data_IF_163772830790
#
_entry.id   IF_163772830790
#
_cell.length_a   1.000
_cell.length_b   1.000
_cell.length_c   1.000
_cell.angle_alpha   90.00
_cell.angle_beta   90.00
_cell.angle_gamma   90.00
#
_symmetry.space_group_name_H-M   'P 1'
#
loop_
_entity.id
_entity.type
_entity.pdbx_description
1 polymer ?
#
# COMPACT_ATOMS: atom_id res chain seq x y z
N UNK A 1 19.55 3.65 -11.49
CA UNK A 1 18.66 3.46 -10.47
C UNK A 1 19.08 2.85 -9.30
N UNK A 2 18.34 3.80 -7.89
CA UNK A 2 19.09 3.43 -6.79
C UNK A 2 18.38 1.94 -6.38
N UNK A 3 19.59 1.12 -5.36
CA UNK A 3 18.69 0.13 -5.28
C UNK A 3 17.05 0.20 -4.60
N UNK A 4 16.50 -0.59 -4.71
CA UNK A 4 15.06 -0.51 -4.51
C UNK A 4 14.40 -1.77 -3.48
N UNK A 5 14.21 -1.14 -2.08
CA UNK A 5 13.12 -2.93 -1.19
C UNK A 5 11.89 -2.08 -2.08
N UNK A 6 11.15 -2.81 -2.29
CA UNK A 6 9.36 -2.65 -2.47
C UNK A 6 8.94 -3.82 -1.56
N UNK A 7 8.40 -3.12 -0.35
CA UNK A 7 7.28 -3.86 0.58
C UNK A 7 5.92 -4.00 -0.32
N UNK A 8 4.94 -4.70 -0.21
CA UNK A 8 3.91 -4.21 -0.72
C UNK A 8 2.84 -5.34 -0.03
N UNK A 9 1.57 -5.35 0.25
CA UNK A 9 0.21 -5.50 1.07
C UNK A 9 -0.78 -5.34 -0.28
N UNK A 10 -1.87 -6.15 -0.05
CA UNK A 10 -2.81 -6.42 -1.15
C UNK A 10 -3.95 -7.26 -0.22
N UNK A 11 -5.63 -7.02 -0.66
CA UNK A 11 -6.07 -8.00 0.08
C UNK A 11 -6.79 -7.78 1.47
N UNK A 12 -6.72 -6.52 1.96
CA UNK A 12 -7.11 -6.35 3.39
C UNK A 12 -8.49 -6.17 3.35
N UNK A 13 -9.06 -5.83 2.20
CA UNK A 13 -10.23 -5.72 2.69
C UNK A 13 -11.38 -4.85 3.96
N UNK A 14 -10.47 -3.95 3.98
CA UNK A 14 -11.44 -3.15 5.30
C UNK A 14 -10.72 -3.65 6.52
N UNK A 15 -10.21 -4.70 6.95
CA UNK A 15 -9.29 -5.39 8.23
C UNK A 15 -8.90 -4.20 8.90
N UNK A 16 -9.31 -3.15 9.37
CA UNK A 16 -8.10 -2.73 10.20
C UNK A 16 -7.18 -3.15 11.36
N UNK A 17 -7.94 -4.17 11.90
CA UNK A 17 -7.17 -4.78 12.97
C UNK A 17 -6.04 -5.23 12.57
N UNK A 18 -5.66 -5.64 10.91
CA UNK A 18 -4.58 -6.20 10.19
C UNK A 18 -3.38 -4.86 10.49
N UNK A 19 -3.66 -3.60 10.61
CA UNK A 19 -2.71 -2.93 10.29
C UNK A 19 -2.40 -2.14 11.16
N UNK A 20 -2.04 -2.39 12.47
CA UNK A 20 -1.08 -2.25 13.85
C UNK A 20 -0.21 -3.37 13.62
N UNK A 21 -0.70 -4.69 13.53
CA UNK A 21 0.76 -5.47 13.85
C UNK A 21 1.05 -5.75 12.04
N UNK A 22 0.45 -5.27 11.10
CA UNK A 22 1.60 -5.68 9.72
C UNK A 22 1.99 -4.22 10.15
N UNK A 23 2.06 -3.28 10.27
CA UNK A 23 2.85 -2.09 10.68
C UNK A 23 4.19 -2.57 11.20
N UNK A 24 4.10 -3.20 12.57
CA UNK A 24 5.43 -3.79 13.24
C UNK A 24 6.05 -4.60 12.00
N UNK A 25 5.67 -5.58 11.71
CA UNK A 25 5.64 -6.85 10.31
C UNK A 25 6.52 -5.81 9.30
N UNK A 26 6.23 -4.53 8.93
CA UNK A 26 6.99 -3.83 7.40
C UNK A 26 8.23 -3.27 8.26
N UNK A 27 8.30 -3.06 9.76
CA UNK A 27 9.34 -2.43 10.34
C UNK A 27 10.63 -3.06 10.49
N UNK A 28 9.93 -4.83 10.77
CA UNK A 28 11.15 -5.60 10.79
C UNK A 28 11.53 -6.20 9.49
N UNK A 29 10.40 -6.32 8.78
CA UNK A 29 11.30 -5.84 7.05
C UNK A 29 12.30 -5.31 6.59
N UNK A 30 11.87 -4.05 6.98
CA UNK A 30 12.37 -3.17 6.80
C UNK A 30 14.20 -2.58 7.52
N UNK A 31 13.92 -3.21 8.69
CA UNK A 31 15.39 -3.47 9.24
C UNK A 31 16.06 -4.95 8.64
N UNK A 32 15.23 -6.02 8.34
CA UNK A 32 15.82 -7.28 7.86
C UNK A 32 16.33 -7.02 6.31
N UNK A 33 15.41 -6.75 5.96
CA UNK A 33 16.15 -6.43 4.15
C UNK A 33 16.58 -4.58 3.92
N UNK A 34 15.63 -3.84 4.33
CA UNK A 34 16.70 -2.70 4.63
C UNK A 34 17.33 -2.83 5.39
N UNK A 35 18.80 -1.67 4.99
CA UNK A 35 20.36 -1.68 5.29
C UNK A 35 20.36 -0.16 6.36
N UNK A 36 20.79 -0.32 7.37
CA UNK A 36 21.03 0.48 8.21
C UNK A 36 21.63 0.89 7.98
N UNK A 37 21.39 3.02 8.39
CA UNK A 37 21.56 3.75 7.67
C UNK A 37 23.10 4.57 7.19
N UNK A 38 23.37 4.65 5.92
CA UNK A 38 24.52 5.53 5.93
C UNK A 38 24.99 6.00 4.43
N UNK A 39 23.83 5.80 2.81
CA UNK A 39 24.47 6.11 2.00
C UNK A 39 23.13 5.93 1.32
N UNK A 40 23.04 7.43 0.12
CA UNK A 40 21.95 8.42 -0.29
C UNK A 40 21.46 7.11 -1.79
N UNK A 41 21.90 5.87 -1.65
CA UNK A 41 22.20 4.75 -3.17
C UNK A 41 20.90 3.57 -2.73
N UNK A 42 20.37 3.76 -1.53
CA UNK A 42 19.15 2.83 -1.37
C UNK A 42 18.17 3.25 -1.06
N UNK A 43 16.77 3.11 -1.80
CA UNK A 43 14.89 3.35 -1.54
C UNK A 43 14.33 2.72 -1.27
N UNK A 44 13.61 2.63 -0.01
CA UNK A 44 12.72 1.69 0.56
C UNK A 44 11.04 2.49 -0.24
N UNK A 45 10.21 1.51 -1.25
CA UNK A 45 8.78 1.53 -1.00
C UNK A 45 7.99 0.91 -0.52
N UNK A 46 6.84 1.69 -0.37
CA UNK A 46 5.71 0.95 0.24
C UNK A 46 4.65 0.69 -0.38
N UNK A 47 3.98 0.12 -1.04
CA UNK A 47 2.83 0.27 -2.08
C UNK A 47 1.60 -0.94 -1.82
N UNK A 48 0.35 -0.22 -1.90
CA UNK A 48 -0.74 -1.73 -2.07
C UNK A 48 -1.22 -1.95 -3.35
N UNK A 49 -1.66 -3.14 -3.34
CA UNK A 49 -1.77 -3.76 -4.79
C UNK A 49 -3.28 -4.01 -4.82
N UNK A 50 -4.12 -3.26 -4.07
CA UNK A 50 -5.23 -3.44 -4.19
C UNK A 50 -6.33 -3.74 -3.22
N UNK A 51 -7.81 -4.22 -3.18
CA UNK A 51 -8.79 -4.86 -2.28
C UNK A 51 -8.35 -4.03 -0.78
N UNK A 52 -7.72 -2.77 -0.62
CA UNK A 52 -7.59 -2.21 0.82
C UNK A 52 -8.91 -2.15 1.44
N UNK A 53 -10.01 -1.83 0.38
CA UNK A 53 -11.71 -2.06 1.21
C UNK A 53 -12.32 -2.59 0.75
N UNK A 54 -13.46 -3.06 1.19
CA UNK A 54 -14.45 -3.61 0.31
C UNK A 54 -15.83 -3.31 1.21
N UNK A 55 -16.89 -3.24 -0.32
CA UNK A 55 -18.14 -2.22 0.39
C UNK A 55 -19.13 -3.07 1.35
N UNK A 56 -18.78 -3.60 1.48
CA UNK A 56 -19.34 -5.08 2.42
C UNK A 56 -19.08 -4.85 3.70
N UNK A 57 -17.76 -3.94 4.01
CA UNK A 57 -17.24 -3.87 5.37
C UNK A 57 -18.04 -2.14 5.71
N UNK A 58 -18.61 -2.15 6.88
CA UNK A 58 -19.30 -1.09 7.71
C UNK A 58 -19.12 -0.07 7.15
N UNK A 59 -17.32 0.22 7.96
CA UNK A 59 -16.52 1.49 7.74
C UNK A 59 -15.89 1.64 6.34
N UNK A 60 -15.57 0.80 5.76
CA UNK A 60 -15.73 1.72 4.36
C UNK A 60 -16.52 1.44 3.54
N UNK A 61 -17.89 1.07 3.44
CA UNK A 61 -19.33 1.76 3.07
C UNK A 61 -19.37 2.63 3.07
N UNK A 62 -19.51 3.60 4.84
CA UNK A 62 -19.72 4.97 5.31
C UNK A 62 -18.79 5.91 4.88
N UNK A 63 -17.66 5.53 4.78
CA UNK A 63 -16.51 6.35 4.70
C UNK A 63 -16.06 6.51 2.41
N UNK A 64 -17.10 5.49 1.99
CA UNK A 64 -16.49 5.54 0.35
C UNK A 64 -15.77 5.05 0.09
N UNK A 65 -15.22 3.63 1.06
CA UNK A 65 -13.25 3.14 0.91
C UNK A 65 -12.08 4.10 1.30
N UNK A 66 -12.49 4.99 1.68
CA UNK A 66 -11.18 6.33 2.68
C UNK A 66 -10.67 5.98 3.56
N UNK A 67 -11.46 4.83 4.70
CA UNK A 67 -11.44 4.39 5.74
C UNK A 67 -9.78 3.97 6.05
N UNK A 68 -9.67 2.81 5.04
CA UNK A 68 -8.12 2.33 4.83
C UNK A 68 -7.06 2.87 4.40
N UNK A 69 -7.56 3.47 3.63
CA UNK A 69 -6.56 4.60 2.64
C UNK A 69 -5.56 5.64 3.86
N UNK A 70 -6.44 5.83 4.80
CA UNK A 70 -5.75 6.98 5.30
C UNK A 70 -4.63 6.27 6.59
N UNK A 71 -5.21 4.58 6.83
CA UNK A 71 -4.43 4.10 7.48
C UNK A 71 -3.27 3.90 6.98
N UNK A 72 -3.17 3.01 5.67
CA UNK A 72 -2.10 3.04 4.69
C UNK A 72 -1.19 4.39 4.70
N UNK A 73 -1.87 5.10 4.67
CA UNK A 73 -0.92 6.80 4.40
C UNK A 73 -0.46 7.26 5.64
N UNK A 74 -0.81 7.07 7.14
CA UNK A 74 -0.25 6.92 8.37
C UNK A 74 0.77 5.88 8.35
N UNK A 75 0.80 4.62 7.99
CA UNK A 75 2.11 3.53 7.89
C UNK A 75 3.51 4.08 6.76
N UNK A 76 2.78 5.05 6.03
CA UNK A 76 3.55 5.03 4.93
C UNK A 76 3.86 4.86 4.11
N UNK A 77 2.94 4.32 3.31
CA UNK A 77 2.39 4.07 1.98
C UNK A 77 2.80 4.96 0.97
N UNK A 78 3.78 4.29 -0.13
CA UNK A 78 3.50 6.09 -1.11
C UNK A 78 2.53 5.80 -2.50
N UNK A 79 1.87 4.25 -2.11
CA UNK A 79 0.86 4.36 -3.49
C UNK A 79 0.07 3.36 -2.55
N UNK A 80 -1.31 3.23 -3.44
CA UNK A 80 -2.15 2.37 -3.41
C UNK A 80 -3.37 2.02 -4.99
N UNK A 81 -3.21 0.90 -5.05
CA UNK A 81 -4.37 0.63 -6.35
C UNK A 81 -6.01 1.22 -5.46
N UNK A 82 -6.57 2.15 -5.90
CA UNK A 82 -7.92 2.50 -5.36
C UNK A 82 -9.11 1.86 -6.02
N UNK A 83 -8.69 1.34 -7.39
CA UNK A 83 -9.45 0.92 -8.07
C UNK A 83 -10.45 -0.08 -7.82
N UNK A 84 -12.18 0.20 -8.16
CA UNK A 84 -12.70 -1.06 -8.23
C UNK A 84 -13.64 -0.60 -5.97
N UNK A 85 -13.24 0.58 -5.67
CA UNK A 85 -13.93 0.56 -4.21
C UNK A 85 -13.85 1.86 -4.02
N UNK A 86 -13.02 3.18 -4.12
CA UNK A 86 -12.84 4.31 -4.04
C UNK A 86 -13.46 5.03 -5.01
N UNK A 87 -14.50 5.88 -4.40
CA UNK A 87 -15.83 6.44 -5.62
C UNK A 87 -14.85 8.27 -5.98
N UNK A 88 -15.49 8.65 -6.90
CA UNK A 88 -14.88 10.12 -7.32
C UNK A 88 -15.14 11.14 -6.41
N UNK A 89 -15.71 10.84 -5.95
CA UNK A 89 -16.54 12.20 -4.34
C UNK A 89 -15.61 11.82 -3.40
N UNK A 90 -15.28 10.44 -2.79
CA UNK A 90 -14.65 9.89 -1.65
C UNK A 90 -12.70 10.08 -2.53
N UNK A 91 -12.52 10.19 -3.29
CA UNK A 91 -11.61 10.14 -4.19
C UNK A 91 -10.95 11.91 -3.24
N UNK A 92 -12.45 13.27 -4.38
CA UNK A 92 -11.94 14.50 -4.12
C UNK A 92 -11.66 14.52 -2.37
N UNK A 93 -12.50 14.17 -1.14
CA UNK A 93 -11.94 14.59 0.14
C UNK A 93 -11.01 13.38 0.36
N UNK A 94 -10.11 13.43 -0.17
CA UNK A 94 -8.81 12.49 0.61
C UNK A 94 -7.37 13.86 -0.13
N UNK A 95 -8.30 14.55 -1.27
CA UNK A 95 -7.00 15.93 -1.99
C UNK A 95 -6.71 16.40 -0.85
N UNK A 96 -5.13 16.97 -1.10
CA UNK A 96 -4.76 17.72 0.25
C UNK A 96 -4.86 16.71 1.63
N UNK A 97 -5.50 15.37 2.03
CA UNK A 97 -5.38 15.20 3.03
C UNK A 97 -4.16 13.64 3.57
N UNK A 98 -4.27 12.96 2.31
CA UNK A 98 -3.39 12.06 2.07
C UNK A 98 -2.08 12.40 1.11
N UNK A 99 -1.05 11.76 1.46
CA UNK A 99 0.56 11.20 0.53
C UNK A 99 0.34 10.40 -0.59
N UNK A 100 -0.40 9.04 -0.13
CA UNK A 100 0.09 8.52 -0.79
C UNK A 100 -1.08 8.50 -2.27
N UNK A 101 -0.06 8.08 -3.26
CA UNK A 101 -0.55 8.10 -4.64
C UNK A 101 -1.70 7.22 -4.74
N UNK A 102 -3.14 7.82 -5.01
CA UNK A 102 -4.31 7.03 -5.02
C UNK A 102 -4.50 6.78 -6.47
N UNK A 103 -3.60 5.55 -7.10
CA UNK A 103 -3.87 4.96 -8.22
C UNK A 103 -5.01 4.38 -9.09
N UNK A 104 -5.50 4.98 -9.86
CA UNK A 104 -6.73 4.27 -10.78
C UNK A 104 -6.13 4.13 -12.07
N UNK A 105 -7.27 4.45 -12.94
CA UNK A 105 -7.28 4.20 -14.39
C UNK A 105 -6.11 5.15 -14.54
N UNK A 106 -5.11 6.51 -14.16
CA UNK A 106 -4.38 7.19 -14.31
C UNK A 106 -3.17 6.82 -13.27
N UNK A 107 -1.96 6.46 -14.23
CA UNK A 107 -1.07 6.38 -13.63
C UNK A 107 -0.27 7.79 -12.74
N UNK A 108 0.08 7.49 -11.48
CA UNK A 108 0.93 8.55 -11.09
C UNK A 108 2.16 8.36 -10.66
N UNK A 109 2.56 9.31 -11.53
CA UNK A 109 3.96 10.07 -11.34
C UNK A 109 4.73 10.91 -9.87
N UNK A 110 6.17 10.38 -9.52
CA UNK A 110 6.56 10.79 -8.80
C UNK A 110 8.19 10.18 -9.26
N UNK A 111 8.62 11.55 -8.70
CA UNK A 111 10.35 11.62 -9.59
C UNK A 111 10.01 10.51 -10.95
N UNK A 112 11.22 9.71 -10.73
CA UNK A 112 11.92 8.86 -11.49
C UNK A 112 11.06 7.23 -11.28
N UNK A 113 9.89 7.22 -10.82
CA UNK A 113 8.77 6.66 -10.39
C UNK A 113 7.68 6.79 -11.27
N UNK A 114 6.90 5.37 -12.07
CA UNK A 114 5.39 5.85 -12.19
C UNK A 114 5.15 4.66 -11.18
N UNK A 115 3.87 5.00 -11.02
CA UNK A 115 2.56 3.78 -10.08
C UNK A 115 1.21 3.59 -11.14
N UNK A 116 1.38 2.54 -11.74
CA UNK A 116 0.35 2.36 -12.55
C UNK A 116 -0.20 0.82 -12.20
N UNK A 117 -1.79 0.83 -12.89
CA UNK A 117 -2.15 -0.21 -12.55
C UNK A 117 -1.74 -1.65 -14.06
N UNK A 118 -1.65 -0.81 -14.75
CA UNK A 118 -1.06 -1.87 -16.00
C UNK A 118 0.23 -1.01 -16.54
N UNK A 119 0.84 -2.24 -17.32
CA UNK A 119 2.18 -1.82 -18.05
C UNK A 119 1.56 -0.23 -18.37
N UNK A 120 2.92 0.42 -18.28
CA UNK A 120 2.82 2.16 -18.44
C UNK A 120 4.32 2.38 -19.08
N UNK A 121 4.26 2.98 -20.09
CA UNK A 121 5.38 3.68 -21.06
C UNK A 121 6.08 4.30 -20.12
N UNK A 122 7.03 4.85 -19.42
CA UNK A 122 8.24 5.60 -19.03
C UNK A 122 9.29 5.29 -18.82
N UNK A 123 10.12 6.59 -18.29
CA UNK A 123 11.63 6.57 -18.84
C UNK A 123 12.07 6.02 -17.32
N UNK A 124 11.22 6.03 -16.39
CA UNK A 124 11.90 5.34 -14.88
C UNK A 124 11.21 3.81 -14.94
N UNK A 125 11.34 3.74 -13.69
CA UNK A 125 10.40 2.31 -12.79
C UNK A 125 9.26 2.50 -12.92
N UNK A 126 8.18 1.88 -13.76
CA UNK A 126 6.87 1.63 -13.69
C UNK A 126 6.73 0.39 -12.44
N UNK A 127 5.90 0.38 -11.54
CA UNK A 127 5.43 -0.07 -10.19
C UNK A 127 4.21 -0.08 -10.82
N UNK A 128 3.64 -1.56 -11.08
CA UNK A 128 2.29 -1.82 -11.49
C UNK A 128 1.46 -2.81 -10.45
N UNK A 129 0.46 -1.99 -10.07
CA UNK A 129 -0.46 -2.16 -8.89
C UNK A 129 -1.52 -3.16 -9.29
N UNK A 130 -1.67 -3.73 -10.11
CA UNK A 130 -3.01 -4.70 -10.10
C UNK A 130 -2.10 -6.51 -10.17
N UNK A 131 -2.46 -6.89 -8.84
CA UNK A 131 -1.88 -8.12 -9.08
C UNK A 131 -1.66 -9.17 -10.04
N UNK A 132 -0.11 -9.74 -10.44
CA UNK A 132 0.16 -10.76 -11.05
C UNK A 132 0.26 -11.88 -10.17
N UNK A 133 0.74 -13.14 -10.44
CA UNK A 133 0.72 -14.59 -10.13
C UNK A 133 2.21 -14.66 -9.79
N UNK A 134 2.73 -13.91 -9.92
CA UNK A 134 4.18 -13.98 -9.87
C UNK A 134 4.93 -12.03 -9.68
N UNK A 135 6.23 -12.07 -8.94
CA UNK A 135 6.68 -10.98 -8.91
C UNK A 135 7.96 -11.32 -10.12
N UNK A 136 7.67 -10.10 -10.94
CA UNK A 136 8.59 -10.10 -12.14
C UNK A 136 8.84 -8.85 -12.66
N UNK A 137 9.99 -8.62 -13.66
CA UNK A 137 9.93 -7.20 -14.11
C UNK A 137 10.41 -7.34 -15.65
N UNK A 138 9.38 -6.51 -16.25
CA UNK A 138 10.39 -6.76 -17.80
C UNK A 138 9.86 -5.73 -18.42
N UNK A 139 11.79 -5.06 -18.98
CA UNK A 139 11.69 -4.01 -19.31
C UNK A 139 12.20 -2.98 -18.34
N UNK A 140 11.00 -1.87 -18.06
CA UNK A 140 11.49 -1.46 -16.88
C UNK A 140 9.49 -0.89 -15.74
N UNK A 141 9.04 -2.39 -16.21
CA UNK A 141 7.47 -2.61 -15.67
C UNK A 141 8.02 -3.69 -14.65
N UNK A 142 7.92 -3.39 -13.21
CA UNK A 142 7.58 -4.38 -12.11
C UNK A 142 6.45 -4.42 -12.01
N UNK A 143 5.86 -6.30 -11.70
CA UNK A 143 4.72 -6.74 -11.50
C UNK A 143 4.83 -7.28 -10.06
N UNK A 144 3.92 -7.19 -9.34
CA UNK A 144 3.85 -7.61 -7.79
C UNK A 144 3.22 -8.63 -8.30
N UNK A 145 3.98 -9.77 -7.61
CA UNK A 145 2.35 -11.14 -7.07
C UNK A 145 1.45 -10.36 -6.37
N UNK A 146 0.46 -11.47 -6.38
CA UNK A 146 -0.64 -11.44 -5.47
C UNK A 146 -0.45 -11.61 -3.63
N UNK A 147 -0.28 -10.75 -3.04
CA UNK A 147 -0.15 -10.65 -1.48
C UNK A 147 -1.57 -10.48 -0.56
N UNK A 148 -2.51 -11.24 0.15
CA UNK A 148 -3.50 -11.69 0.64
C UNK A 148 -3.44 -10.86 1.96
N UNK A 149 -4.65 -10.86 2.57
CA UNK A 149 -4.54 -9.99 4.14
C UNK A 149 -3.82 -10.70 4.62
N UNK A 150 -3.20 -10.05 5.72
CA UNK A 150 -2.05 -10.55 6.75
C UNK A 150 -1.11 -11.13 5.64
N UNK A 151 -0.35 -10.80 4.42
CA UNK A 151 0.68 -10.64 3.92
C UNK A 151 1.42 -10.10 3.49
N UNK A 152 2.97 -9.62 3.19
CA UNK A 152 3.56 -8.91 2.49
C UNK A 152 4.68 -9.40 2.31
N UNK A 153 4.25 -8.84 0.45
CA UNK A 153 5.27 -8.77 -0.64
C UNK A 153 6.83 -8.26 -0.43
N UNK A 154 7.73 -9.27 -0.50
CA UNK A 154 8.86 -8.08 -1.10
C UNK A 154 9.91 -8.34 -1.90
N UNK A 155 10.25 -7.10 -2.42
CA UNK A 155 10.88 -7.46 -4.23
C UNK A 155 11.97 -6.23 -4.02
N UNK A 156 13.24 -7.07 -4.19
CA UNK A 156 14.29 -6.43 -4.33
C UNK A 156 14.68 -6.11 -5.87
N UNK A 157 14.98 -4.66 -5.92
CA UNK A 157 15.69 -4.23 -7.29
C UNK A 157 16.89 -3.69 -6.93
N UNK A 158 17.92 -4.10 -8.12
CA UNK A 158 18.96 -3.73 -8.12
C UNK A 158 19.59 -2.30 -8.36
N UNK A 159 20.92 -1.51 -8.36
CA UNK A 159 20.74 -0.38 -9.11
C UNK A 159 20.72 -0.37 -10.89
N UNK A 160 21.18 -1.26 -11.47
CA UNK A 160 20.85 -1.57 -12.48
C UNK A 160 18.77 -2.14 -12.89
N UNK A 161 18.31 -2.05 -12.01
CA UNK A 161 16.65 -1.98 -12.21
C UNK A 161 16.39 -3.55 -12.13
N UNK A 162 17.34 -4.44 -12.25
CA UNK A 162 17.15 -6.33 -12.21
C UNK A 162 16.43 -6.50 -10.92
N UNK A 163 15.79 -7.43 -11.10
CA UNK A 163 14.76 -7.63 -9.74
C UNK A 163 15.97 -9.19 -9.47
N UNK A 164 16.24 -8.90 -7.91
CA UNK A 164 17.62 -10.16 -7.64
C UNK A 164 16.13 -10.79 -6.70
N UNK A 165 15.72 -10.41 -6.11
CA UNK A 165 14.83 -11.28 -5.01
C UNK A 165 13.32 -10.89 -5.27
N UNK A 166 12.44 -11.66 -4.99
CA UNK A 166 10.88 -11.80 -4.57
C UNK A 166 10.67 -12.40 -3.49
N UNK A 167 9.59 -12.11 -3.25
CA UNK A 167 8.85 -13.45 -2.10
C UNK A 167 7.45 -12.89 -1.55
N UNK A 168 6.38 -13.69 -0.80
CA UNK A 168 5.42 -13.30 -0.19
C UNK A 168 5.59 -13.92 1.20
N UNK A 169 5.34 -13.16 2.28
CA UNK A 169 5.64 -13.47 3.73
C UNK A 169 4.61 -13.48 4.37
N UNK A 170 4.12 -14.75 4.87
CA UNK A 170 2.88 -14.24 5.71
C UNK A 170 3.01 -13.24 7.19
N UNK A 171 2.42 -12.29 7.77
CA UNK A 171 2.43 -11.86 9.05
C UNK A 171 2.32 -13.11 9.64
N UNK A 172 3.38 -13.01 11.22
CA UNK A 172 3.48 -13.94 12.24
C UNK A 172 2.20 -13.86 13.32
N UNK A 173 1.52 -14.66 13.80
CA UNK A 173 0.31 -14.41 14.46
C UNK A 173 0.33 -14.36 15.58
N UNK A 174 1.63 -13.71 16.18
CA UNK A 174 2.14 -13.39 17.17
C UNK A 174 2.89 -11.72 16.96
N UNK A 175 2.86 -10.68 15.90
CA UNK A 175 3.16 -9.81 15.73
C UNK A 175 2.31 -8.76 17.02
N UNK A 176 3.21 -8.43 17.74
CA UNK A 176 2.81 -7.28 18.58
C UNK A 176 1.64 -5.75 17.56
N UNK A 177 1.19 -5.27 17.79
CA UNK A 177 0.34 -4.33 17.14
C UNK A 177 0.92 -3.03 17.71
N UNK A 178 1.31 -2.27 16.96
CA UNK A 178 1.99 -0.90 16.82
C UNK A 178 0.93 0.24 17.63
N UNK A 179 1.27 0.72 18.24
CA UNK A 179 0.72 1.30 19.20
C UNK A 179 0.35 2.56 18.29
N UNK A 180 0.99 3.12 17.76
CA UNK A 180 0.38 4.55 16.99
C UNK A 180 -0.45 4.11 15.76
N UNK A 181 0.02 3.31 15.09
CA UNK A 181 -1.16 2.59 13.91
C UNK A 181 -2.54 2.15 14.57
N UNK A 182 -2.68 1.47 15.83
CA UNK A 182 -3.56 1.11 16.67
C UNK A 182 -4.25 2.22 17.14
N UNK A 183 -4.00 3.92 17.65
CA UNK A 183 -4.71 5.07 17.77
C UNK A 183 -5.39 5.39 16.37
N UNK A 184 -4.63 5.47 15.38
CA UNK A 184 -5.36 6.07 13.57
C UNK A 184 -6.13 4.91 13.57
N UNK A 185 -6.12 3.86 13.35
CA UNK A 185 -7.50 2.81 13.07
C UNK A 185 -8.36 3.11 14.54
N UNK A 186 -8.48 3.44 15.35
CA UNK A 186 -9.16 3.69 16.69
C UNK A 186 -10.12 5.25 16.16
N UNK A 187 -9.20 6.01 15.65
CA UNK A 187 -9.61 7.50 15.32
C UNK A 187 -10.53 7.39 13.84
N UNK A 188 -10.16 6.75 12.93
CA UNK A 188 -10.65 6.48 11.57
C UNK A 188 -12.11 5.55 11.55
N UNK A 189 -12.32 4.72 12.81
CA UNK A 189 -13.50 4.05 13.27
C UNK A 189 -14.20 4.96 14.02
N UNK A 190 -13.98 5.75 14.66
CA UNK A 190 -14.61 6.41 15.40
C UNK A 190 -15.23 7.75 14.23
N UNK A 191 -14.55 8.34 13.21
CA UNK A 191 -14.74 9.11 12.28
C UNK A 191 -15.76 8.21 11.42
N UNK A 192 -15.59 7.21 10.96
CA UNK A 192 -16.44 6.61 10.10
C UNK A 192 -18.18 6.52 10.48
N UNK A 193 -17.79 5.89 12.11
CA UNK A 193 -19.00 6.15 13.23
C UNK A 193 -20.07 7.34 13.03
N UNK A 194 -19.15 8.33 12.96
CA UNK A 194 -19.59 9.75 13.00
C UNK A 194 -20.11 10.17 11.60
N UNK A 195 -20.23 9.50 10.52
CA UNK A 195 -20.19 9.56 9.06
C UNK A 195 -21.33 8.69 9.05
N UNK A 196 -21.78 8.08 9.47
CA UNK A 196 -22.78 6.87 9.57
C UNK A 196 -23.73 7.52 9.83
N UNK A 197 -23.26 7.93 11.48
CA UNK A 197 -24.77 8.46 12.34
C UNK A 197 -25.10 9.59 11.28
N UNK A 198 -24.40 10.27 10.84
CA UNK A 198 -24.82 12.08 10.08
C UNK A 198 -25.42 11.61 8.90
N UNK A 199 -25.63 10.18 8.31
CA UNK A 199 -26.58 9.76 7.05
C UNK A 199 -28.08 9.10 7.46
N UNK A 200 -27.78 9.14 8.78
CA UNK A 200 -29.25 8.45 9.51
C UNK A 200 -29.26 6.74 9.37
N UNK A 201 -27.87 6.43 9.15
CA UNK A 201 -27.59 4.54 8.99
C UNK A 201 -26.97 4.56 10.27
#
# INVERSE_FOLDING_TARGET
MKETLILYSGGLRGQLSLCPPLYTFLKTLRAEFGVAQAHDERRTLLVDVGEACATEVWHCAATGGRSTLIVLDAMGYHAANVAGYLTAEARAQLDGVVKLALVDAQPVVQDDLCFARDAHTHDGLTVVLTPASVTEIHEQSLRLARAGAGQVGVAHLSKTGALVAAKVLALPPRTPPDATIAGVVDFVESEARYFRKKRGE
#
